data_IF_747681918058
#
_entry.id   IF_747681918058
#
_cell.length_a   1.000
_cell.length_b   1.000
_cell.length_c   1.000
_cell.angle_alpha   90.00
_cell.angle_beta   90.00
_cell.angle_gamma   90.00
#
_symmetry.space_group_name_H-M   'P 1'
#
loop_
_entity.id
_entity.type
_entity.pdbx_description
1 polymer ?
#
# COMPACT_ATOMS: atom_id res chain seq x y z
N UNK A 1 -15.61 -0.27 0.12
CA UNK A 1 -15.07 0.46 -1.32
C UNK A 1 -14.08 -0.83 -1.60
N UNK A 2 -13.88 -0.40 -3.21
CA UNK A 2 -13.03 -1.78 -3.80
C UNK A 2 -11.88 -0.28 -4.02
N UNK A 3 -10.57 -0.86 -4.42
CA UNK A 3 -9.26 0.35 -4.55
C UNK A 3 -8.27 -0.85 -5.03
N UNK A 4 -7.73 -0.82 -6.14
CA UNK A 4 -6.56 -1.65 -6.92
C UNK A 4 -5.52 -0.99 -6.14
N UNK A 5 -4.53 -1.58 -5.40
CA UNK A 5 -2.96 -1.65 -5.40
C UNK A 5 -2.31 -2.36 -5.41
N UNK A 6 -0.81 -1.97 -5.93
CA UNK A 6 0.08 -2.50 -6.52
C UNK A 6 0.34 -3.47 -5.67
N UNK A 7 1.13 -4.58 -5.32
CA UNK A 7 1.71 -5.61 -4.36
C UNK A 7 2.73 -6.21 -5.59
N UNK A 8 3.92 -6.30 -4.72
CA UNK A 8 4.83 -7.18 -4.96
C UNK A 8 5.85 -8.05 -3.78
N UNK A 9 6.00 -8.72 -3.27
CA UNK A 9 6.39 -9.27 -1.83
C UNK A 9 6.19 -10.67 -1.93
N UNK A 10 7.04 -11.31 -1.49
CA UNK A 10 7.31 -13.01 -1.44
C UNK A 10 6.57 -13.48 -0.08
N UNK A 11 6.40 -12.50 1.19
CA UNK A 11 5.79 -12.76 1.81
C UNK A 11 4.47 -12.32 1.86
N UNK A 12 3.64 -12.85 3.22
CA UNK A 12 2.48 -12.04 3.21
C UNK A 12 2.41 -12.06 5.09
N UNK A 13 1.29 -11.11 5.15
CA UNK A 13 1.01 -11.02 6.81
C UNK A 13 -0.88 -11.56 6.88
N UNK A 14 -0.91 -12.80 8.04
CA UNK A 14 -2.71 -13.33 7.89
C UNK A 14 -3.18 -12.18 8.49
N UNK A 15 -4.29 -12.07 8.01
CA UNK A 15 -5.49 -10.90 8.67
C UNK A 15 -6.23 -11.48 9.41
N UNK A 16 -5.71 -12.80 9.97
CA UNK A 16 -6.34 -13.34 11.02
C UNK A 16 -5.03 -13.32 12.38
N UNK A 17 -3.74 -13.06 11.93
CA UNK A 17 -2.81 -12.49 12.70
C UNK A 17 -3.11 -10.67 13.31
N UNK A 18 -3.56 -9.79 12.36
CA UNK A 18 -3.99 -8.75 12.75
C UNK A 18 -5.24 -8.38 13.41
N UNK A 19 -6.67 -9.51 12.84
CA UNK A 19 -7.78 -8.86 13.86
C UNK A 19 -7.74 -9.93 15.37
N UNK A 20 -6.65 -11.07 15.44
CA UNK A 20 -6.16 -11.16 16.80
C UNK A 20 -5.35 -10.13 17.66
N UNK A 21 -5.19 -9.32 17.16
CA UNK A 21 -4.32 -7.93 17.99
C UNK A 21 -4.98 -6.97 18.52
N UNK A 22 -5.37 -6.96 19.87
CA UNK A 22 -5.82 -5.66 20.17
C UNK A 22 -5.89 -4.15 20.27
N UNK A 23 -4.49 -4.34 19.39
CA UNK A 23 -2.92 -2.92 19.60
C UNK A 23 -3.96 -2.42 18.02
N UNK A 24 -4.14 -3.62 16.91
CA UNK A 24 -4.62 -2.95 15.91
C UNK A 24 -5.67 -2.95 15.00
N UNK A 25 -6.20 -2.31 14.02
CA UNK A 25 -7.44 -2.25 13.11
C UNK A 25 -7.01 -2.66 11.88
N UNK A 26 -7.81 -3.18 11.55
CA UNK A 26 -7.78 -3.60 10.20
C UNK A 26 -8.78 -2.39 9.53
N UNK A 27 -8.21 -1.81 8.11
CA UNK A 27 -8.91 -1.30 7.16
C UNK A 27 -8.95 -1.72 5.90
N UNK A 28 -8.46 -2.26 5.24
CA UNK A 28 -8.65 -3.43 4.19
C UNK A 28 -7.81 -4.38 3.66
N UNK A 29 -8.54 -5.20 3.15
CA UNK A 29 -7.97 -6.30 2.86
C UNK A 29 -8.13 -7.20 1.67
N UNK A 30 -7.09 -8.17 0.70
CA UNK A 30 -7.52 -8.32 -0.33
C UNK A 30 -7.37 -10.22 -0.12
N UNK A 31 -8.52 -11.13 -0.52
CA UNK A 31 -8.56 -12.50 -0.18
C UNK A 31 -7.22 -13.08 -1.11
N UNK A 32 -6.65 -12.31 -1.84
CA UNK A 32 -5.27 -13.20 -3.18
C UNK A 32 -4.06 -12.67 -2.30
N UNK A 33 -4.20 -11.70 -1.64
CA UNK A 33 -2.84 -10.92 -0.67
C UNK A 33 -2.84 -10.87 0.68
N UNK A 34 -4.03 -11.11 1.04
CA UNK A 34 -4.03 -10.73 2.38
C UNK A 34 -4.28 -8.77 3.22
N UNK A 35 -3.51 -8.96 4.16
CA UNK A 35 -3.53 -7.50 4.71
C UNK A 35 -3.28 -6.73 3.16
N UNK A 36 -3.74 -5.79 3.44
CA UNK A 36 -3.88 -4.70 2.71
C UNK A 36 -3.13 -3.28 3.66
N UNK A 37 -4.00 -2.84 4.17
CA UNK A 37 -3.71 -1.44 5.01
C UNK A 37 -4.38 -2.02 6.63
N UNK A 38 -3.62 -1.49 7.40
CA UNK A 38 -3.70 -1.28 8.74
C UNK A 38 -3.60 -0.14 9.64
N UNK A 39 -4.31 -0.22 10.98
CA UNK A 39 -3.45 0.98 11.82
C UNK A 39 -3.60 0.74 13.37
N UNK A 40 -2.75 1.33 14.07
CA UNK A 40 -2.55 0.92 15.66
C UNK A 40 -3.82 1.75 16.06
N UNK A 41 -4.76 1.28 17.07
CA UNK A 41 -5.90 1.78 17.55
C UNK A 41 -5.32 3.26 18.21
N UNK A 42 -4.40 3.71 18.66
CA UNK A 42 -4.08 5.33 18.78
C UNK A 42 -3.53 6.14 17.85
N UNK A 43 -3.89 5.83 16.34
CA UNK A 43 -3.66 6.22 15.37
C UNK A 43 -2.62 7.06 15.28
N UNK A 44 -1.15 6.34 15.64
CA UNK A 44 0.09 7.14 15.69
C UNK A 44 0.99 6.18 14.44
N UNK A 45 0.19 4.94 14.16
CA UNK A 45 0.94 4.40 12.91
C UNK A 45 -0.03 3.40 11.95
N UNK A 46 0.51 3.19 10.74
CA UNK A 46 -0.35 3.09 9.39
C UNK A 46 0.52 2.57 9.01
N UNK A 47 -0.13 1.14 8.56
CA UNK A 47 0.82 -0.37 7.93
C UNK A 47 -0.08 -0.54 6.47
N UNK A 48 0.61 0.25 4.99
CA UNK A 48 0.31 -0.71 4.47
C UNK A 48 1.61 -1.32 3.40
N UNK A 49 0.65 -2.56 3.08
CA UNK A 49 1.42 -3.61 2.16
C UNK A 49 1.54 -3.53 1.38
N UNK A 50 1.01 -2.96 0.39
CA UNK A 50 1.10 -2.30 -0.82
C UNK A 50 1.70 -1.54 -0.83
N UNK A 51 1.93 -1.25 -2.66
CA UNK A 51 2.83 0.11 -2.65
C UNK A 51 2.18 1.08 -3.57
N UNK A 52 1.18 1.93 -3.10
CA UNK A 52 0.46 3.32 -3.39
C UNK A 52 1.11 4.12 -4.12
N UNK A 53 2.57 4.09 -3.50
CA UNK A 53 3.35 5.22 -4.10
C UNK A 53 3.80 5.18 -6.23
N UNK A 54 3.43 3.62 -6.20
CA UNK A 54 4.34 3.11 -7.89
C UNK A 54 4.12 3.87 -8.88
N UNK A 55 5.21 4.08 -9.32
CA UNK A 55 4.79 4.44 -10.91
C UNK A 55 3.90 3.43 -11.75
N UNK A 56 3.23 3.98 -12.63
CA UNK A 56 2.05 2.93 -13.85
C UNK A 56 3.44 1.69 -14.17
N UNK A 57 4.91 2.07 -14.50
CA UNK A 57 5.53 0.71 -14.84
C UNK A 57 6.38 0.05 -13.76
N UNK A 58 6.63 0.40 -12.51
CA UNK A 58 7.42 0.39 -11.45
C UNK A 58 7.42 -1.63 -11.32
N UNK A 59 5.77 -1.87 -11.20
CA UNK A 59 5.47 -3.43 -10.67
C UNK A 59 6.17 -3.98 -12.30
N UNK A 60 6.12 -3.63 -13.59
CA UNK A 60 6.27 -4.05 -15.01
C UNK A 60 7.62 -3.91 -15.02
N UNK A 61 8.35 -3.22 -14.52
CA UNK A 61 9.87 -3.06 -14.20
C UNK A 61 10.15 -4.51 -13.42
N UNK A 62 9.94 -4.69 -12.53
CA UNK A 62 10.34 -5.46 -11.21
C UNK A 62 9.89 -6.53 -12.22
N UNK A 63 8.87 -7.35 -12.82
CA UNK A 63 8.52 -8.42 -12.94
C UNK A 63 9.42 -8.92 -14.22
N UNK A 64 9.94 -8.06 -15.22
CA UNK A 64 11.00 -7.76 -15.84
C UNK A 64 12.62 -8.29 -15.49
N UNK A 65 12.69 -7.68 -14.53
CA UNK A 65 14.01 -7.92 -13.78
C UNK A 65 13.78 -9.47 -13.42
N UNK A 66 13.04 -9.71 -12.53
CA UNK A 66 13.16 -10.82 -12.17
C UNK A 66 12.77 -12.36 -13.26
N UNK A 67 12.16 -11.90 -14.15
CA UNK A 67 12.17 -13.08 -15.34
C UNK A 67 13.97 -12.97 -15.69
N UNK A 68 14.90 -11.81 -16.16
CA UNK A 68 15.76 -11.84 -16.65
C UNK A 68 16.86 -12.41 -15.38
N UNK A 69 16.80 -12.16 -14.34
CA UNK A 69 17.57 -13.07 -13.07
C UNK A 69 17.07 -14.61 -13.34
N UNK A 70 16.12 -15.08 -13.90
CA UNK A 70 15.34 -16.56 -13.72
C UNK A 70 14.88 -16.79 -12.31
N UNK A 71 14.44 -15.62 -11.83
CA UNK A 71 13.48 -16.05 -10.44
C UNK A 71 12.42 -16.67 -11.18
N UNK A 72 11.38 -16.50 -12.51
CA UNK A 72 10.18 -16.81 -12.75
C UNK A 72 8.98 -16.25 -11.49
N UNK A 73 9.04 -14.80 -11.57
CA UNK A 73 8.35 -14.19 -10.63
C UNK A 73 6.73 -14.56 -11.60
N UNK A 74 5.69 -14.38 -10.14
CA UNK A 74 4.26 -14.64 -10.43
C UNK A 74 4.02 -12.96 -11.60
N UNK A 75 3.18 -13.36 -12.70
CA UNK A 75 2.76 -12.31 -13.83
C UNK A 75 1.47 -11.55 -12.52
N UNK A 76 1.99 -10.27 -12.62
CA UNK A 76 1.28 -9.24 -11.74
C UNK A 76 -0.44 -9.77 -12.59
N UNK A 77 -1.57 -9.89 -11.54
CA UNK A 77 -2.79 -10.12 -12.06
C UNK A 77 -3.71 -8.70 -11.76
N UNK A 78 -4.04 -8.49 -12.94
CA UNK A 78 -5.31 -6.97 -13.06
C UNK A 78 -3.88 -5.96 -13.25
N UNK A 79 -3.42 -5.99 -13.87
CA UNK A 79 -2.19 -5.34 -13.88
C UNK A 79 -1.95 -4.89 -15.45
N UNK A 80 -1.51 -5.33 -16.00
CA UNK A 80 -1.74 -5.65 -17.71
C UNK A 80 -3.12 -5.67 -18.27
N UNK A 81 -3.48 -5.21 -19.22
CA UNK A 81 -4.85 -5.41 -20.13
C UNK A 81 -4.72 -7.23 -20.33
N UNK A 82 -5.87 -7.43 -19.70
CA UNK A 82 -6.16 -9.09 -20.62
C UNK A 82 -5.19 -9.97 -19.75
N UNK A 83 -4.34 -9.61 -18.47
CA UNK A 83 -3.03 -10.07 -17.68
C UNK A 83 -2.06 -10.74 -18.67
N UNK A 84 -1.84 -10.27 -19.79
CA UNK A 84 -0.70 -10.07 -20.99
C UNK A 84 -0.11 -8.54 -20.84
N UNK A 85 1.34 -9.55 -20.89
CA UNK A 85 2.44 -8.44 -20.41
C UNK A 85 3.06 -7.98 -21.64
N UNK A 86 2.44 -8.36 -22.69
CA UNK A 86 3.22 -7.52 -23.98
C UNK A 86 1.92 -6.65 -24.37
N UNK A 87 0.60 -6.42 -23.30
CA UNK A 87 -0.27 -5.20 -23.74
C UNK A 87 -0.16 -4.07 -22.78
N UNK A 88 -0.81 -3.39 -23.01
CA UNK A 88 -0.85 -1.87 -21.99
C UNK A 88 -1.11 -2.32 -20.66
N UNK A 89 -0.19 -1.64 -19.86
CA UNK A 89 -0.36 -1.06 -18.25
C UNK A 89 -1.59 -0.56 -17.63
N UNK A 90 -2.78 -1.00 -16.78
CA UNK A 90 -3.49 -0.50 -16.21
C UNK A 90 -3.58 0.11 -15.04
N UNK A 91 -2.86 0.93 -14.88
CA UNK A 91 -2.91 1.96 -13.81
C UNK A 91 -3.99 2.69 -13.37
N UNK A 92 -4.53 2.08 -12.04
CA UNK A 92 -6.38 2.20 -11.68
C UNK A 92 -5.75 3.06 -10.46
N UNK A 93 -4.98 3.04 -9.56
CA UNK A 93 -4.45 3.29 -7.97
C UNK A 93 -3.95 4.71 -7.51
N UNK A 94 -3.80 5.49 -8.83
CA UNK A 94 -3.37 6.85 -8.73
C UNK A 94 -4.32 7.95 -7.59
N UNK A 95 -5.64 8.02 -8.37
CA UNK A 95 -6.19 8.53 -7.33
C UNK A 95 -7.11 8.04 -6.65
N UNK A 96 -6.45 6.68 -5.92
CA UNK A 96 -6.33 6.45 -4.27
C UNK A 96 -5.38 6.78 -3.62
N UNK A 97 -4.27 6.68 -4.44
CA UNK A 97 -3.10 6.99 -3.94
C UNK A 97 -2.69 8.15 -3.29
N UNK A 98 -3.21 9.27 -4.19
CA UNK A 98 -3.78 10.70 -3.61
C UNK A 98 -4.97 10.98 -2.82
N UNK A 99 -5.76 10.58 -2.76
CA UNK A 99 -6.80 10.44 -1.66
C UNK A 99 -6.11 9.86 -0.03
N UNK A 100 -5.77 8.76 -0.22
CA UNK A 100 -5.13 8.01 0.95
C UNK A 100 -4.03 8.67 1.90
N UNK A 101 -3.08 9.61 0.68
CA UNK A 101 -1.72 10.03 1.17
C UNK A 101 -2.13 11.25 1.85
N UNK A 102 -3.25 12.01 0.87
CA UNK A 102 -3.92 13.50 1.74
C UNK A 102 -5.18 13.15 2.77
N UNK A 103 -5.54 12.17 2.97
CA UNK A 103 -6.31 11.88 4.14
C UNK A 103 -5.78 11.38 5.69
N UNK A 104 -3.99 11.08 5.16
CA UNK A 104 -3.12 10.41 6.25
C UNK A 104 -2.88 11.80 6.74
N UNK A 105 -2.12 12.47 6.03
CA UNK A 105 -1.67 13.68 6.01
C UNK A 105 -2.67 14.78 7.64
N UNK A 106 -3.58 15.04 6.39
CA UNK A 106 -4.44 16.09 7.07
C UNK A 106 -5.09 15.32 8.54
N UNK A 107 -5.78 14.02 8.38
CA UNK A 107 -6.70 13.54 9.18
C UNK A 107 -5.19 12.73 10.94
N UNK A 108 -4.06 12.38 10.29
CA UNK A 108 -3.54 11.61 11.29
C UNK A 108 -2.23 12.13 11.71
N UNK A 109 -1.56 13.19 10.41
CA UNK A 109 -0.89 14.01 11.18
C UNK A 109 -0.75 15.61 11.47
N UNK A 110 -2.02 16.02 10.80
CA UNK A 110 -2.05 17.45 11.19
C UNK A 110 -3.14 17.28 12.18
N UNK A 111 -4.27 16.76 12.33
CA UNK A 111 -5.19 16.65 13.19
C UNK A 111 -4.77 16.20 14.45
N UNK A 112 -3.82 14.95 14.42
CA UNK A 112 -3.99 14.44 15.74
C UNK A 112 -2.54 14.18 16.45
N UNK A 113 -1.39 15.47 15.93
CA UNK A 113 -0.28 16.01 15.96
C UNK A 113 -0.51 16.85 16.82
N UNK A 114 -0.46 17.10 18.37
CA UNK A 114 -0.24 18.49 18.86
C UNK A 114 0.69 19.48 18.57
N UNK A 115 0.84 20.59 18.05
CA UNK A 115 1.43 21.09 17.28
C UNK A 115 1.57 22.68 18.43
N UNK A 116 2.83 22.71 18.81
CA UNK A 116 2.82 24.02 19.77
C UNK A 116 3.85 24.84 19.14
N UNK A 117 3.14 25.73 18.42
CA UNK A 117 4.58 26.96 18.11
C UNK A 117 5.76 27.60 18.47
N UNK A 118 4.34 28.21 19.92
CA UNK A 118 5.24 28.33 21.37
C UNK A 118 5.92 27.86 22.12
N UNK A 119 6.05 26.37 21.55
CA UNK A 119 6.84 25.23 22.17
C UNK A 119 8.12 25.22 21.22
N UNK A 120 8.35 25.84 20.22
CA UNK A 120 9.98 25.68 19.31
C UNK A 120 10.96 26.63 19.87
N UNK A 121 11.77 25.93 20.37
CA UNK A 121 12.93 26.74 21.20
C UNK A 121 13.42 27.57 19.93
N UNK A 122 14.23 28.81 20.27
CA UNK A 122 14.90 29.40 19.29
C UNK A 122 15.68 28.64 19.87
N UNK A 123 16.68 27.84 18.57
CA UNK A 123 18.25 27.38 18.73
C UNK A 123 19.07 28.39 18.06
#
# INVERSE_FOLDING_TARGET
>A
DWFPVPTSRYTYIKTEDVLADDRLELLAFSKETGLTLAKSKDNRSIFMTGHLEYDPETLANEYKRDMDKGINPHLPVNYFTDDDPEKQIVSKWRSTAHLFYSNWINYYVYQATPYRLDSIDEQ
#
